data_IF_821871854611
#
_entry.id   IF_821871854611
#
_cell.length_a   1.000
_cell.length_b   1.000
_cell.length_c   1.000
_cell.angle_alpha   90.00
_cell.angle_beta   90.00
_cell.angle_gamma   90.00
#
_symmetry.space_group_name_H-M   'P 1'
#
loop_
_entity.id
_entity.type
_entity.pdbx_description
1 polymer ?
#
# COMPACT_ATOMS: atom_id res chain seq x y z
N UNK A 1 -8.20 -7.02 8.21
CA UNK A 1 -6.89 -7.75 9.04
C UNK A 1 -5.28 -7.22 8.45
N UNK A 2 -4.55 -6.85 8.84
CA UNK A 2 -3.65 -6.20 8.19
C UNK A 2 -1.99 -6.68 8.19
N UNK A 3 -1.80 -7.00 7.18
CA UNK A 3 -0.55 -7.39 6.52
C UNK A 3 0.84 -6.64 6.12
N UNK A 4 1.91 -6.79 7.32
CA UNK A 4 2.82 -6.39 7.40
C UNK A 4 4.14 -7.37 6.74
N UNK A 5 4.62 -7.57 5.58
CA UNK A 5 5.10 -8.05 5.29
C UNK A 5 6.18 -7.65 4.30
N UNK A 6 6.84 -6.63 4.23
CA UNK A 6 7.87 -6.44 3.21
C UNK A 6 7.37 -5.39 1.77
N UNK A 7 6.27 -5.14 1.78
CA UNK A 7 5.72 -4.10 0.61
C UNK A 7 6.77 -3.26 0.36
N UNK A 8 7.34 -3.31 -0.93
CA UNK A 8 8.11 -2.83 -1.95
C UNK A 8 7.63 -1.18 -2.66
N UNK A 9 6.35 -1.29 -2.93
CA UNK A 9 5.46 -0.17 -3.52
C UNK A 9 4.37 -0.21 -3.60
N UNK A 10 3.68 0.35 -4.69
CA UNK A 10 2.04 0.36 -5.24
C UNK A 10 1.91 -0.80 -5.57
N UNK A 11 2.86 -1.22 -6.69
CA UNK A 11 2.33 -3.01 -7.43
C UNK A 11 2.03 -3.76 -6.38
N UNK A 12 2.65 -4.05 -5.06
CA UNK A 12 2.59 -5.20 -4.14
C UNK A 12 0.66 -4.99 -3.64
N UNK A 13 0.55 -3.42 -3.84
CA UNK A 13 -0.24 -2.89 -2.78
C UNK A 13 -1.93 -3.38 -3.64
N UNK A 14 -1.65 -3.22 -4.94
CA UNK A 14 -2.75 -4.14 -5.56
C UNK A 14 -2.76 -5.18 -5.82
N UNK A 15 -1.51 -6.39 -5.83
CA UNK A 15 -1.36 -7.43 -6.17
C UNK A 15 -2.49 -8.03 -4.54
N UNK A 16 -2.03 -7.20 -3.34
CA UNK A 16 -2.91 -7.91 -2.11
C UNK A 16 -4.03 -7.28 -2.06
N UNK A 17 -4.29 -6.25 -2.23
CA UNK A 17 -6.17 -5.93 -2.98
C UNK A 17 -6.83 -6.68 -4.05
N UNK A 18 -6.00 -7.20 -5.06
CA UNK A 18 -6.65 -8.23 -5.61
C UNK A 18 -7.05 -9.57 -5.61
N UNK A 19 -5.73 -10.21 -4.34
CA UNK A 19 -5.86 -11.34 -3.98
C UNK A 19 -6.85 -11.43 -2.71
N UNK A 20 -7.03 -10.32 -2.18
CA UNK A 20 -8.06 -10.38 -1.24
C UNK A 20 -9.42 -10.20 -1.25
N UNK A 21 -9.39 -9.65 -2.43
CA UNK A 21 -10.74 -8.87 -2.91
C UNK A 21 -11.09 -7.84 -2.04
N UNK A 22 -10.39 -6.63 -1.76
CA UNK A 22 -9.86 -5.94 -0.80
C UNK A 22 -10.49 -5.59 0.52
N UNK A 23 -10.25 -7.21 1.01
CA UNK A 23 -10.24 -7.47 2.45
C UNK A 23 -9.33 -7.42 3.80
N UNK A 24 -8.15 -7.12 3.00
CA UNK A 24 -6.76 -7.55 3.27
C UNK A 24 -6.27 -5.74 3.25
N UNK A 25 -5.88 -5.36 4.49
CA UNK A 25 -5.14 -3.91 4.31
C UNK A 25 -3.77 -4.30 4.24
N UNK A 26 -2.62 -3.55 4.10
CA UNK A 26 -1.01 -3.31 4.27
C UNK A 26 -0.68 -2.68 4.68
N UNK A 27 0.67 -2.70 5.22
CA UNK A 27 1.60 -1.96 6.21
C UNK A 27 2.39 -1.25 5.04
N UNK A 28 3.04 0.02 4.68
CA UNK A 28 3.82 0.16 3.82
C UNK A 28 5.71 1.08 4.80
N UNK A 29 6.40 0.37 5.18
CA UNK A 29 7.13 1.16 6.04
C UNK A 29 8.36 1.61 5.66
N UNK A 30 9.48 0.57 5.26
CA UNK A 30 10.77 1.11 4.30
C UNK A 30 11.04 1.38 3.14
N UNK A 31 10.02 0.91 2.82
CA UNK A 31 10.07 1.41 0.91
C UNK A 31 9.37 2.72 0.92
N UNK A 32 8.79 3.52 2.12
CA UNK A 32 7.98 4.62 1.91
C UNK A 32 8.98 6.12 2.01
N UNK A 33 8.77 7.11 1.46
CA UNK A 33 9.40 8.14 1.27
C UNK A 33 10.19 9.09 2.49
N UNK A 34 9.31 8.81 3.12
CA UNK A 34 9.28 9.31 4.39
C UNK A 34 10.48 8.83 5.36
N UNK A 35 10.78 7.45 5.27
CA UNK A 35 11.56 6.48 5.84
C UNK A 35 12.68 6.26 5.41
N UNK A 36 12.98 7.27 4.03
CA UNK A 36 14.21 7.13 3.63
C UNK A 36 14.01 6.10 2.47
N UNK A 37 12.99 5.30 2.42
CA UNK A 37 12.83 4.69 1.05
C UNK A 37 12.28 5.31 -0.47
N UNK A 38 12.64 4.43 -1.65
CA UNK A 38 12.30 4.79 -2.73
C UNK A 38 11.31 4.22 -3.85
N UNK A 39 10.19 3.17 -2.63
CA UNK A 39 10.06 1.88 -3.07
C UNK A 39 7.94 2.64 -3.73
N UNK A 40 7.61 3.90 -2.92
CA UNK A 40 6.78 4.69 -3.23
C UNK A 40 6.69 6.06 -2.33
N UNK A 41 6.07 6.91 -2.80
CA UNK A 41 5.90 8.42 -2.30
C UNK A 41 4.69 8.00 -1.23
N UNK A 42 4.75 8.56 0.12
CA UNK A 42 3.49 9.15 1.07
C UNK A 42 2.52 9.48 0.11
N UNK A 43 2.47 10.52 -0.91
CA UNK A 43 1.65 11.20 -1.50
C UNK A 43 0.89 10.31 -2.47
N UNK A 44 1.76 9.14 -2.76
CA UNK A 44 0.72 7.92 -4.11
C UNK A 44 -0.06 7.37 -2.62
N UNK A 45 0.20 6.65 -1.97
CA UNK A 45 0.03 6.12 -0.93
C UNK A 45 -1.87 6.82 -0.31
N UNK A 46 -1.77 7.84 -0.48
CA UNK A 46 -2.54 9.59 -0.27
C UNK A 46 -3.88 9.21 -1.22
N UNK A 47 -3.22 9.35 -2.82
CA UNK A 47 -4.31 8.82 -3.75
C UNK A 47 -5.14 7.64 -3.82
N UNK A 48 -3.51 6.71 -3.14
CA UNK A 48 -4.13 5.11 -3.04
C UNK A 48 -5.97 5.38 -2.82
N UNK A 49 -5.85 5.43 -1.29
CA UNK A 49 -6.71 5.43 -0.14
C UNK A 49 -7.90 6.28 -1.05
N UNK A 50 -7.28 7.52 -0.91
CA UNK A 50 -8.50 8.23 -2.01
C UNK A 50 -9.53 7.55 -2.86
N UNK A 51 -9.12 7.20 -3.68
CA UNK A 51 -9.61 6.21 -4.58
C UNK A 51 -10.67 4.91 -4.12
N UNK A 52 -9.67 4.35 -3.51
CA UNK A 52 -10.61 3.09 -2.62
C UNK A 52 -12.02 3.60 -1.69
N UNK A 53 -12.06 4.42 -1.61
CA UNK A 53 -13.43 5.12 -0.49
C UNK A 53 -14.54 4.56 -1.60
N UNK A 54 -15.10 3.27 -1.48
CA UNK A 54 -16.47 2.87 -1.83
C UNK A 54 -16.17 1.80 -2.90
N UNK A 55 -15.99 0.42 -2.78
CA UNK A 55 -16.73 -0.30 -3.38
C UNK A 55 -17.06 -1.47 -2.46
#
# INVERSE_FOLDING_TARGET
ITYAGGVRGLDDLKLINDASDGRLDATVGSALDLFGGTGVAYKCLLNWNKGTSGA
#
